data_IF_116387474121
#
_entry.id   IF_116387474121
#
_cell.length_a   1.000
_cell.length_b   1.000
_cell.length_c   1.000
_cell.angle_alpha   90.00
_cell.angle_beta   90.00
_cell.angle_gamma   90.00
#
_symmetry.space_group_name_H-M   'P 1'
#
loop_
_entity.id
_entity.type
_entity.pdbx_description
1 polymer ?
#
# COMPACT_ATOMS: atom_id res chain seq x y z
N UNK A 1 32.41 -4.28 -26.73
CA UNK A 1 31.05 -4.71 -26.76
C UNK A 1 30.54 -4.82 -25.19
N UNK A 2 29.48 -3.64 -24.51
CA UNK A 2 29.38 -3.65 -23.25
C UNK A 2 28.27 -4.85 -23.07
N UNK A 3 28.66 -5.33 -21.98
CA UNK A 3 28.38 -6.26 -21.20
C UNK A 3 26.48 -5.94 -20.72
N UNK A 4 25.22 -6.36 -20.96
CA UNK A 4 24.13 -6.23 -20.59
C UNK A 4 24.05 -6.93 -19.33
N UNK A 5 24.57 -5.94 -18.29
CA UNK A 5 24.08 -6.18 -16.81
C UNK A 5 22.15 -6.60 -16.62
N UNK A 6 22.16 -7.48 -16.63
CA UNK A 6 20.60 -7.95 -16.22
C UNK A 6 20.12 -7.51 -14.66
N UNK A 7 19.65 -6.01 -14.40
CA UNK A 7 19.14 -5.19 -13.68
C UNK A 7 17.97 -6.10 -13.43
N UNK A 8 17.62 -7.09 -12.20
CA UNK A 8 16.38 -7.85 -11.68
C UNK A 8 16.37 -6.43 -11.00
N UNK A 9 15.21 -6.09 -10.97
CA UNK A 9 13.81 -5.01 -10.02
C UNK A 9 13.39 -6.41 -9.27
N UNK A 10 13.32 -6.33 -7.88
CA UNK A 10 12.64 -7.11 -6.75
C UNK A 10 10.93 -6.71 -7.25
N UNK A 11 10.25 -7.68 -7.61
CA UNK A 11 8.79 -7.91 -7.37
C UNK A 11 8.30 -7.47 -5.73
N UNK A 12 7.83 -6.01 -6.08
CA UNK A 12 7.72 -6.24 -4.68
C UNK A 12 7.92 -5.18 -3.46
N UNK A 13 9.22 -4.82 -3.59
CA UNK A 13 9.88 -3.67 -3.19
C UNK A 13 9.63 -2.41 -3.43
N UNK A 14 9.59 -1.94 -5.13
CA UNK A 14 9.12 -0.98 -5.33
C UNK A 14 7.73 -0.48 -5.14
N UNK A 15 6.60 -1.46 -5.00
CA UNK A 15 5.23 -1.33 -4.81
C UNK A 15 5.09 -0.42 -3.29
N UNK A 16 5.18 0.82 -3.50
CA UNK A 16 4.84 1.77 -2.46
C UNK A 16 3.72 1.49 -1.60
N UNK A 17 3.44 0.78 -0.04
CA UNK A 17 2.82 0.27 0.50
C UNK A 17 0.90 0.56 0.62
N UNK A 18 0.25 0.28 -0.35
CA UNK A 18 -0.95 0.57 -0.35
C UNK A 18 -1.25 0.47 1.24
N UNK A 19 -2.91 0.69 1.49
CA UNK A 19 -3.34 0.59 2.54
C UNK A 19 -3.59 -1.06 3.36
N UNK A 20 -3.02 -1.89 2.23
CA UNK A 20 -2.83 -3.23 2.52
C UNK A 20 -2.35 -3.77 3.80
N UNK A 21 -1.10 -2.89 3.58
CA UNK A 21 0.42 -2.83 4.72
C UNK A 21 0.58 -1.23 5.00
N UNK A 22 -0.87 -0.93 5.72
CA UNK A 22 -0.99 0.67 6.61
C UNK A 22 -1.43 0.21 7.63
N UNK A 23 -0.52 0.33 8.81
CA UNK A 23 -0.61 0.65 10.16
C UNK A 23 -1.79 1.41 10.77
N UNK A 24 -2.21 2.10 10.01
CA UNK A 24 -3.40 3.47 10.24
C UNK A 24 -4.52 2.25 9.52
N UNK A 25 -4.50 1.96 8.73
CA UNK A 25 -5.75 0.60 8.19
C UNK A 25 -6.89 -0.49 8.76
N UNK A 26 -7.67 0.26 9.15
CA UNK A 26 -8.66 -0.53 9.68
C UNK A 26 -9.73 -1.15 8.62
N UNK A 27 -9.25 -2.37 8.12
CA UNK A 27 -10.05 -3.47 7.58
C UNK A 27 -11.66 -4.07 8.18
N UNK A 28 -11.68 -3.83 8.93
CA UNK A 28 -13.02 -4.06 9.93
C UNK A 28 -14.48 -2.72 9.67
N UNK A 29 -13.52 -1.65 9.93
CA UNK A 29 -14.90 -0.19 9.63
C UNK A 29 -14.40 -0.02 8.46
N UNK A 30 -15.47 -0.34 7.88
CA UNK A 30 -15.91 -0.30 6.21
C UNK A 30 -17.24 0.30 5.37
N UNK A 31 -16.66 1.13 4.91
CA UNK A 31 -17.75 2.04 4.16
C UNK A 31 -19.09 1.25 3.06
N UNK A 32 -20.08 1.50 3.68
CA UNK A 32 -21.11 0.87 2.65
C UNK A 32 -20.82 0.25 1.41
N UNK A 33 -19.97 0.53 0.62
CA UNK A 33 -19.24 0.42 -0.59
C UNK A 33 -17.64 -1.00 -0.21
N UNK A 34 -17.67 -1.09 0.78
CA UNK A 34 -16.54 -2.12 1.29
C UNK A 34 -15.24 -1.82 1.76
N UNK A 35 -15.38 -0.47 1.72
CA UNK A 35 -13.64 0.10 1.77
C UNK A 35 -13.77 0.39 3.40
N UNK A 36 -12.08 -0.49 3.44
CA UNK A 36 -11.33 0.23 5.04
C UNK A 36 -11.52 1.29 5.23
N UNK A 37 -11.09 1.87 7.09
CA UNK A 37 -10.81 2.88 6.83
C UNK A 37 -9.44 3.64 7.17
N UNK A 38 -9.18 4.44 6.86
CA UNK A 38 -7.78 4.80 7.17
C UNK A 38 -7.46 5.89 8.01
N UNK A 39 -7.45 5.73 9.28
CA UNK A 39 -7.38 6.85 10.49
C UNK A 39 -6.26 7.87 10.14
N UNK A 40 -5.33 7.85 9.41
CA UNK A 40 -4.37 8.77 9.28
C UNK A 40 -4.95 9.70 8.34
N UNK A 41 -5.80 9.64 7.31
CA UNK A 41 -6.31 10.36 6.50
C UNK A 41 -7.64 10.56 6.42
N UNK A 42 -8.41 10.16 7.43
CA UNK A 42 -9.70 10.33 7.90
C UNK A 42 -10.55 9.69 7.39
N UNK A 43 -10.28 8.83 6.02
CA UNK A 43 -11.37 8.52 4.79
C UNK A 43 -10.85 6.85 4.45
N UNK A 44 -12.03 6.49 3.70
CA UNK A 44 -11.94 5.24 3.59
C UNK A 44 -11.83 4.76 1.75
N UNK A 45 -10.64 3.97 2.04
CA UNK A 45 -10.09 3.32 1.00
C UNK A 45 -9.91 1.72 0.53
N UNK A 46 -10.10 1.11 -0.74
CA UNK A 46 -9.83 -0.23 -1.12
C UNK A 46 -7.70 -0.06 -0.65
N UNK A 47 -7.54 -1.40 -0.09
CA UNK A 47 -6.30 -1.87 0.08
C UNK A 47 -5.44 -1.70 -1.14
N UNK A 48 -6.30 -2.22 -2.43
CA UNK A 48 -5.42 -1.85 -3.66
C UNK A 48 -5.55 -0.40 -4.51
N UNK A 49 -6.23 0.49 -3.39
CA UNK A 49 -5.80 2.11 -4.11
C UNK A 49 -4.31 2.50 -3.70
N UNK A 50 -4.18 2.79 -4.77
CA UNK A 50 -2.96 4.00 -4.64
C UNK A 50 -2.83 5.64 -3.90
N UNK A 51 -4.08 5.53 -3.51
CA UNK A 51 -4.32 6.78 -3.05
C UNK A 51 -4.06 6.83 -0.89
N UNK A 52 -4.19 4.87 -0.79
CA UNK A 52 -4.09 4.89 0.53
C UNK A 52 -3.01 5.66 1.06
N UNK A 53 -3.13 5.12 2.70
CA UNK A 53 -1.83 5.75 3.41
C UNK A 53 -0.54 4.54 3.19
N UNK A 54 0.80 5.28 3.21
CA UNK A 54 1.64 4.57 2.69
C UNK A 54 2.32 4.32 3.62
N UNK A 55 1.94 4.72 4.89
CA UNK A 55 2.99 4.61 6.44
C UNK A 55 3.01 2.61 6.60
N UNK A 56 3.82 2.21 6.27
CA UNK A 56 3.76 0.87 6.53
C UNK A 56 4.61 0.77 8.01
N UNK A 57 4.57 -0.25 8.81
CA UNK A 57 5.31 -0.21 9.83
C UNK A 57 6.77 -0.51 9.34
N UNK A 58 8.08 0.07 9.96
CA UNK A 58 9.48 -1.18 9.33
C UNK A 58 9.44 -2.23 10.81
N UNK A 59 9.54 -3.11 9.88
CA UNK A 59 10.09 -4.58 10.92
C UNK A 59 11.59 -3.91 11.21
#
# INVERSE_FOLDING_TARGET
MGEKVKVKIPAGIFCGGNCSDCIYYEPRNRDGNGRGYCNYYGSHYYPSERQGCLSYKRI
#
